data_IF_042365983010
#
_entry.id   IF_042365983010
#
_cell.length_a   1.000
_cell.length_b   1.000
_cell.length_c   1.000
_cell.angle_alpha   90.00
_cell.angle_beta   90.00
_cell.angle_gamma   90.00
#
_symmetry.space_group_name_H-M   'P 1'
#
loop_
_entity.id
_entity.type
_entity.pdbx_description
1 polymer ?
#
# COMPACT_ATOMS: atom_id res chain seq x y z
N UNK A 1 -3.43 47.96 35.94
CA UNK A 1 -4.90 47.96 35.38
C UNK A 1 -5.04 48.02 33.64
N UNK A 2 -5.89 47.25 32.61
CA UNK A 2 -5.82 47.67 31.45
C UNK A 2 -5.39 47.18 30.42
N UNK A 3 -5.50 45.96 30.04
CA UNK A 3 -4.68 45.59 28.32
C UNK A 3 -5.19 46.29 27.17
N UNK A 4 -3.86 46.01 26.31
CA UNK A 4 -5.03 45.93 25.07
C UNK A 4 -3.25 45.44 24.12
N UNK A 5 -3.45 44.53 23.23
CA UNK A 5 -2.42 44.28 21.67
C UNK A 5 -2.88 45.06 21.05
N UNK A 6 -1.02 45.43 19.75
CA UNK A 6 -1.26 44.95 18.54
C UNK A 6 -0.19 45.20 18.19
N UNK A 7 0.58 43.86 17.50
CA UNK A 7 2.01 43.85 17.03
C UNK A 7 1.76 43.37 15.89
N UNK A 8 1.81 44.64 15.14
CA UNK A 8 2.31 44.93 13.39
C UNK A 8 3.72 44.64 12.98
N UNK A 9 4.34 43.92 12.26
CA UNK A 9 5.49 43.84 11.34
C UNK A 9 6.86 44.60 11.74
N UNK A 10 7.69 43.89 11.95
CA UNK A 10 8.95 44.39 11.27
C UNK A 10 9.86 43.80 10.81
N UNK A 11 9.92 43.32 9.57
CA UNK A 11 11.51 43.31 9.18
C UNK A 11 12.26 42.16 9.30
N UNK A 12 12.69 41.58 8.22
CA UNK A 12 13.37 41.64 6.88
C UNK A 12 14.94 41.68 7.45
N UNK A 13 15.47 40.58 5.87
CA UNK A 13 17.15 40.28 6.09
C UNK A 13 17.87 39.38 6.94
N UNK A 14 18.31 38.39 6.08
CA UNK A 14 19.85 37.86 6.31
C UNK A 14 19.59 36.39 7.34
N UNK A 15 19.41 35.32 6.40
CA UNK A 15 20.57 34.43 7.01
C UNK A 15 21.49 33.19 5.96
N UNK A 16 22.44 33.83 5.44
CA UNK A 16 23.57 32.53 5.09
C UNK A 16 23.26 30.94 5.20
N UNK A 17 23.80 31.10 4.23
CA UNK A 17 23.61 29.30 4.08
C UNK A 17 24.81 28.75 4.85
N UNK A 18 24.48 27.89 5.96
CA UNK A 18 25.22 27.25 6.70
C UNK A 18 24.78 25.30 7.01
N UNK A 19 25.85 24.99 6.70
CA UNK A 19 26.40 23.79 6.51
C UNK A 19 25.52 23.02 7.03
N UNK A 20 25.02 22.34 6.47
CA UNK A 20 24.39 20.62 6.85
C UNK A 20 25.21 20.09 6.58
N UNK A 21 26.02 19.54 7.98
CA UNK A 21 26.81 18.29 8.32
C UNK A 21 25.65 17.14 8.24
N UNK A 22 25.27 16.48 7.46
CA UNK A 22 24.73 14.90 7.85
C UNK A 22 25.30 14.20 9.21
N UNK A 23 25.30 13.89 10.38
CA UNK A 23 25.60 13.50 11.28
C UNK A 23 24.73 12.20 11.17
N UNK A 24 25.64 10.91 11.09
CA UNK A 24 25.01 9.86 11.22
C UNK A 24 24.33 9.05 11.91
N UNK A 25 23.19 8.60 12.11
CA UNK A 25 22.12 8.42 13.16
C UNK A 25 22.90 7.95 13.71
N UNK A 26 23.47 8.16 15.24
CA UNK A 26 23.87 7.31 16.36
C UNK A 26 22.58 6.07 16.91
N UNK A 27 23.48 5.56 17.78
CA UNK A 27 22.53 4.52 18.42
C UNK A 27 21.43 4.75 18.55
N UNK A 28 20.31 4.17 18.65
CA UNK A 28 18.96 4.21 19.82
C UNK A 28 19.14 4.85 21.27
N UNK A 29 18.64 5.78 22.05
CA UNK A 29 18.77 5.77 23.49
C UNK A 29 18.35 4.51 24.37
N UNK A 30 19.21 4.23 25.00
CA UNK A 30 19.10 2.86 25.96
C UNK A 30 17.43 3.46 26.98
N UNK A 31 16.38 2.59 26.46
CA UNK A 31 15.16 2.09 27.20
C UNK A 31 13.83 2.44 26.13
N UNK A 32 14.16 2.91 24.60
CA UNK A 32 12.88 2.44 24.14
C UNK A 32 12.51 1.20 23.60
N UNK A 33 11.56 0.79 22.99
CA UNK A 33 10.92 -0.31 23.20
C UNK A 33 11.24 -0.70 21.94
N UNK A 34 11.68 -1.92 21.53
CA UNK A 34 12.54 -2.69 20.22
C UNK A 34 11.77 -2.46 19.19
N UNK A 35 11.66 -1.70 18.23
CA UNK A 35 11.04 -1.46 16.86
C UNK A 35 10.54 -2.61 16.03
N UNK A 36 9.70 -2.78 15.79
CA UNK A 36 8.94 -4.28 15.12
C UNK A 36 9.65 -4.38 13.58
N UNK A 37 10.55 -5.51 13.40
CA UNK A 37 10.73 -5.29 12.05
C UNK A 37 10.01 -5.36 10.71
N UNK A 38 10.77 -5.69 9.74
CA UNK A 38 10.13 -5.36 8.33
C UNK A 38 8.71 -6.44 7.99
N UNK A 39 9.57 -7.43 8.72
CA UNK A 39 8.74 -9.03 8.40
C UNK A 39 7.52 -8.85 9.43
N UNK A 40 7.14 -8.10 10.51
CA UNK A 40 6.48 -8.25 11.46
C UNK A 40 5.43 -6.94 10.79
N UNK A 41 5.55 -6.07 9.54
CA UNK A 41 4.70 -4.81 9.27
C UNK A 41 3.77 -5.46 8.57
N UNK A 42 4.32 -6.34 7.33
CA UNK A 42 4.19 -7.29 6.31
C UNK A 42 2.90 -8.52 6.65
N UNK A 43 3.59 -8.58 7.74
CA UNK A 43 2.83 -9.84 8.31
C UNK A 43 1.55 -9.44 9.24
N UNK A 44 1.44 -8.19 9.51
CA UNK A 44 0.32 -7.35 10.24
C UNK A 44 -0.90 -6.63 9.01
N UNK A 45 -0.04 -6.49 7.93
CA UNK A 45 -1.28 -6.13 6.59
C UNK A 45 -1.78 -7.51 6.25
N UNK A 46 -1.26 -8.43 6.22
CA UNK A 46 -1.75 -9.57 5.61
C UNK A 46 -2.36 -10.45 6.50
N UNK A 47 -2.48 -10.24 7.98
CA UNK A 47 -3.29 -10.77 8.53
C UNK A 47 -4.25 -9.93 8.97
N UNK A 48 -4.13 -8.69 8.92
CA UNK A 48 -5.43 -7.83 8.74
C UNK A 48 -6.51 -7.85 7.51
N UNK A 49 -5.97 -8.58 6.20
CA UNK A 49 -6.17 -8.83 4.93
C UNK A 49 -6.97 -10.26 5.78
N UNK A 50 -6.56 -11.22 5.73
CA UNK A 50 -7.17 -12.17 6.60
C UNK A 50 -7.87 -12.29 7.13
N UNK A 51 -8.33 -11.37 8.33
CA UNK A 51 -8.85 -11.32 9.43
C UNK A 51 -9.93 -10.26 8.75
N UNK A 52 -10.16 -9.47 7.98
CA UNK A 52 -11.19 -9.00 7.15
C UNK A 52 -11.69 -9.77 6.05
N UNK A 53 -10.97 -10.68 6.08
CA UNK A 53 -11.69 -11.86 4.83
C UNK A 53 -12.75 -13.04 5.76
N UNK A 54 -11.98 -13.33 6.82
CA UNK A 54 -12.37 -13.96 8.14
C UNK A 54 -14.30 -13.26 8.47
N UNK A 55 -14.09 -12.11 8.62
CA UNK A 55 -14.96 -11.55 9.27
C UNK A 55 -16.60 -10.81 8.07
N UNK A 56 -16.00 -10.98 6.96
CA UNK A 56 -16.86 -10.99 5.90
C UNK A 56 -17.32 -12.63 6.02
N UNK A 57 -16.89 -13.30 5.84
CA UNK A 57 -17.62 -14.94 5.99
C UNK A 57 -18.69 -15.09 6.68
N UNK A 58 -17.98 -14.82 7.72
CA UNK A 58 -19.15 -14.56 8.97
C UNK A 58 -20.26 -13.54 9.00
N UNK A 59 -20.03 -12.50 8.24
CA UNK A 59 -21.04 -11.51 8.18
C UNK A 59 -21.04 -10.79 9.50
N UNK A 60 -20.35 -10.51 10.09
CA UNK A 60 -19.95 -9.88 10.95
C UNK A 60 -19.98 -8.28 11.01
N UNK A 61 -20.72 -7.50 11.24
CA UNK A 61 -20.54 -6.32 10.96
C UNK A 61 -19.03 -5.44 11.47
N UNK A 62 -18.78 -4.77 10.49
CA UNK A 62 -17.21 -4.21 10.66
C UNK A 62 -17.74 -2.92 11.94
N UNK A 63 -17.24 -3.33 13.32
CA UNK A 63 -17.21 -2.32 14.25
C UNK A 63 -16.44 -0.98 14.01
N UNK A 64 -15.99 -0.70 12.86
CA UNK A 64 -14.47 0.35 13.02
C UNK A 64 -14.42 0.99 11.50
N UNK A 65 -13.42 1.37 11.11
CA UNK A 65 -13.48 1.86 9.32
C UNK A 65 -13.42 0.70 8.92
N UNK A 66 -14.01 1.47 7.69
CA UNK A 66 -14.38 0.70 5.92
C UNK A 66 -13.66 -0.40 5.70
N UNK A 67 -13.62 -1.43 5.62
CA UNK A 67 -12.66 -2.41 4.86
C UNK A 67 -11.55 -1.66 3.99
N UNK A 68 -10.05 -1.99 3.92
CA UNK A 68 -9.14 -1.26 2.36
C UNK A 68 -10.45 -1.28 1.46
N UNK A 69 -10.04 -0.90 0.12
CA UNK A 69 -10.01 -1.27 -0.79
C UNK A 69 -9.69 -2.41 -1.69
N UNK A 70 -8.09 -2.97 -1.46
CA UNK A 70 -7.71 -4.41 -1.34
C UNK A 70 -8.13 -5.51 -0.74
N UNK A 71 -8.38 -5.16 0.07
CA UNK A 71 -9.59 -5.85 1.28
C UNK A 71 -10.50 -6.08 -0.02
N UNK A 72 -11.01 -5.36 0.36
CA UNK A 72 -13.46 -5.57 -0.71
C UNK A 72 -12.58 -5.82 -2.03
N UNK A 73 -11.52 -5.75 -2.58
CA UNK A 73 -11.13 -6.72 -3.50
C UNK A 73 -10.82 -8.42 -3.68
N UNK A 74 -10.24 -8.72 -2.64
CA UNK A 74 -9.59 -9.64 -2.09
C UNK A 74 -11.20 -10.72 -1.67
N UNK A 75 -11.97 -9.93 -0.96
CA UNK A 75 -13.22 -10.08 -0.37
C UNK A 75 -14.00 -11.28 -1.41
N UNK A 76 -14.04 -10.23 -2.25
CA UNK A 76 -14.99 -10.54 -3.45
C UNK A 76 -14.36 -12.08 -4.29
N UNK A 77 -13.15 -11.82 -4.67
CA UNK A 77 -12.75 -12.99 -5.44
C UNK A 77 -12.24 -14.52 -4.92
N UNK A 78 -12.38 -13.64 -3.30
CA UNK A 78 -11.82 -14.84 -2.50
C UNK A 78 -13.11 -15.80 -1.90
N UNK A 79 -13.86 -14.83 -1.87
CA UNK A 79 -15.66 -15.45 -1.69
C UNK A 79 -16.44 -16.18 -2.58
N UNK A 80 -15.86 -15.57 -3.92
CA UNK A 80 -16.43 -16.44 -5.12
C UNK A 80 -15.60 -17.82 -5.41
N UNK A 81 -14.66 -17.64 -5.01
CA UNK A 81 -13.56 -18.84 -5.22
C UNK A 81 -13.79 -19.63 -4.16
N UNK A 82 -14.35 -19.41 -2.85
CA UNK A 82 -14.29 -19.94 -1.55
C UNK A 82 -16.15 -21.03 -2.21
N UNK A 83 -17.05 -20.82 -2.71
CA UNK A 83 -18.29 -20.52 -2.93
C UNK A 83 -18.14 -22.11 -4.30
N UNK A 84 -17.08 -21.80 -4.86
CA UNK A 84 -16.57 -23.12 -5.90
C UNK A 84 -16.62 -24.01 -5.59
N UNK A 85 -15.42 -23.87 -4.34
CA UNK A 85 -14.33 -24.94 -3.88
C UNK A 85 -15.47 -25.86 -2.68
N UNK A 86 -16.04 -25.19 -1.72
CA UNK A 86 -17.41 -25.13 -1.12
C UNK A 86 -18.45 -26.00 -1.83
N UNK A 87 -18.76 -26.08 -3.27
CA UNK A 87 -19.60 -26.68 -4.01
C UNK A 87 -18.74 -27.85 -4.94
N UNK A 88 -17.95 -27.69 -5.84
CA UNK A 88 -17.50 -29.07 -6.24
C UNK A 88 -16.62 -29.81 -5.27
N UNK A 89 -16.12 -29.51 -4.06
CA UNK A 89 -15.47 -30.54 -3.14
C UNK A 89 -16.31 -31.00 -2.38
N UNK A 90 -17.58 -30.54 -1.84
CA UNK A 90 -18.21 -30.77 -1.06
C UNK A 90 -18.48 -31.84 -0.67
N UNK A 91 -18.27 -33.49 -1.22
CA UNK A 91 -18.17 -35.21 -0.82
C UNK A 91 -16.77 -35.34 0.01
N UNK A 92 -15.56 -34.39 -0.35
CA UNK A 92 -14.20 -33.87 0.51
C UNK A 92 -14.80 -33.66 1.52
N UNK A 93 -14.65 -32.10 1.25
CA UNK A 93 -14.99 -31.40 2.33
C UNK A 93 -15.94 -32.19 3.71
N UNK A 94 -16.83 -32.90 3.71
CA UNK A 94 -17.87 -33.61 4.32
C UNK A 94 -16.84 -34.60 5.04
N UNK A 95 -15.99 -34.67 4.90
CA UNK A 95 -14.93 -35.91 5.32
C UNK A 95 -14.45 -35.61 6.49
N UNK A 96 -13.95 -34.22 6.59
CA UNK A 96 -13.41 -33.26 7.18
C UNK A 96 -13.74 -33.01 8.25
N UNK A 97 -13.41 -34.00 9.76
CA UNK A 97 -13.97 -32.82 10.59
C UNK A 97 -12.79 -32.09 11.08
N UNK A 98 -13.01 -31.06 11.82
CA UNK A 98 -12.09 -29.80 12.00
C UNK A 98 -12.88 -29.12 13.59
N UNK A 99 -12.35 -30.43 14.00
CA UNK A 99 -12.13 -30.25 15.65
C UNK A 99 -12.23 -29.03 16.56
N UNK A 100 -11.11 -28.38 16.23
CA UNK A 100 -9.97 -27.61 17.12
C UNK A 100 -9.19 -26.52 15.97
N UNK A 101 -8.91 -25.54 16.72
CA UNK A 101 -7.91 -24.58 16.00
C UNK A 101 -7.24 -25.49 15.31
N UNK A 102 -6.42 -26.59 16.35
CA UNK A 102 -4.98 -26.89 15.95
C UNK A 102 -5.39 -27.71 14.77
N UNK A 103 -6.18 -28.57 14.93
CA UNK A 103 -6.88 -29.46 13.59
C UNK A 103 -7.28 -28.87 12.68
N UNK A 104 -7.68 -27.37 12.54
CA UNK A 104 -7.95 -26.68 11.66
C UNK A 104 -6.29 -26.12 10.66
N UNK A 105 -5.45 -25.42 12.12
CA UNK A 105 -4.21 -25.00 11.50
C UNK A 105 -3.63 -26.35 10.54
N UNK A 106 -3.02 -27.80 10.98
CA UNK A 106 -2.98 -28.65 10.73
C UNK A 106 -3.09 -28.93 9.18
N UNK A 107 -4.54 -28.98 9.03
CA UNK A 107 -5.45 -29.56 7.60
C UNK A 107 -5.25 -28.46 7.19
N UNK A 108 -5.01 -26.52 7.23
CA UNK A 108 -4.50 -25.89 6.50
C UNK A 108 -3.36 -25.91 5.82
N UNK A 109 -2.72 -25.89 6.63
CA UNK A 109 -1.21 -26.53 6.28
C UNK A 109 -0.95 -27.64 5.63
N UNK A 110 -1.46 -28.73 5.57
CA UNK A 110 -1.14 -30.13 4.86
C UNK A 110 -1.78 -29.56 3.45
N UNK A 111 -2.92 -28.57 3.08
CA UNK A 111 -3.46 -28.74 1.72
C UNK A 111 -2.85 -27.51 1.02
N UNK A 112 -2.58 -26.50 1.60
CA UNK A 112 -1.56 -25.83 1.24
C UNK A 112 -0.18 -26.13 0.53
N UNK A 113 0.68 -26.54 1.69
CA UNK A 113 1.60 -27.35 1.64
C UNK A 113 1.60 -28.21 0.11
N UNK A 114 0.57 -29.00 -0.28
CA UNK A 114 0.58 -29.69 -1.09
C UNK A 114 0.04 -28.95 -2.54
N UNK A 115 -0.79 -27.60 -2.41
CA UNK A 115 -1.02 -26.86 -3.74
C UNK A 115 -0.03 -26.20 -4.03
N UNK A 116 0.86 -25.97 -3.22
CA UNK A 116 2.19 -25.13 -3.71
C UNK A 116 3.88 -25.94 -3.72
N UNK A 117 3.44 -27.32 -4.16
CA UNK A 117 4.40 -28.22 -3.90
C UNK A 117 5.77 -27.73 -5.42
N UNK A 118 4.61 -27.57 -6.05
CA UNK A 118 5.26 -27.59 -7.69
C UNK A 118 5.79 -26.15 -7.55
N UNK A 119 6.18 -25.01 -6.49
CA UNK A 119 6.74 -24.22 -6.81
C UNK A 119 6.20 -23.15 -7.68
N UNK A 120 4.75 -23.35 -8.04
CA UNK A 120 4.56 -21.79 -8.81
C UNK A 120 3.62 -21.14 -8.17
N UNK A 121 3.93 -19.49 -8.09
CA UNK A 121 2.99 -18.94 -7.16
C UNK A 121 2.42 -18.01 -8.29
N UNK A 122 1.26 -17.93 -7.82
CA UNK A 122 0.80 -16.47 -8.97
C UNK A 122 -1.03 -16.25 -7.94
N UNK A 123 -1.03 -14.09 -8.02
CA UNK A 123 -2.19 -14.00 -7.58
C UNK A 123 -3.40 -15.13 -7.40
N UNK A 124 -3.84 -15.82 -8.20
CA UNK A 124 -5.25 -17.03 -8.31
C UNK A 124 -4.68 -17.70 -7.15
N UNK A 125 -3.46 -18.64 -6.81
CA UNK A 125 -2.79 -19.54 -5.65
C UNK A 125 -2.52 -18.51 -4.33
N UNK A 126 -2.77 -17.19 -4.65
CA UNK A 126 -2.61 -16.62 -3.19
C UNK A 126 -3.98 -16.52 -2.76
N UNK A 127 -4.85 -16.15 -3.39
CA UNK A 127 -6.47 -15.92 -3.44
C UNK A 127 -7.11 -17.19 -2.70
N UNK A 128 -6.48 -18.42 -3.28
CA UNK A 128 -7.51 -19.80 -2.53
C UNK A 128 -6.67 -20.21 -1.28
N UNK A 129 -5.59 -19.74 -0.76
CA UNK A 129 -5.09 -19.62 0.13
C UNK A 129 -6.18 -18.92 1.43
N UNK A 130 -6.53 -17.81 1.09
CA UNK A 130 -8.12 -16.64 1.61
C UNK A 130 -8.82 -17.87 2.01
N UNK A 131 -9.38 -18.10 0.56
CA UNK A 131 -10.34 -18.80 0.46
C UNK A 131 -10.73 -20.09 0.81
N UNK A 132 -9.33 -20.72 1.36
CA UNK A 132 -9.67 -22.27 2.33
C UNK A 132 -9.78 -21.71 3.61
N UNK A 133 -8.77 -20.91 4.02
CA UNK A 133 -9.17 -19.85 5.53
C UNK A 133 -11.02 -20.17 6.00
N UNK A 134 -11.62 -19.42 4.56
CA UNK A 134 -12.76 -19.24 5.27
C UNK A 134 -13.68 -20.95 5.40
N UNK A 135 -13.38 -21.44 4.09
CA UNK A 135 -13.71 -22.65 4.34
C UNK A 135 -13.84 -23.43 5.40
N UNK A 136 -12.23 -23.33 5.95
CA UNK A 136 -12.10 -24.07 7.59
C UNK A 136 -12.72 -23.52 8.72
N UNK A 137 -13.16 -22.12 8.69
CA UNK A 137 -13.59 -21.54 9.13
C UNK A 137 -15.29 -21.73 9.63
N UNK A 138 -15.78 -22.06 8.39
CA UNK A 138 -17.57 -22.29 8.54
C UNK A 138 -17.39 -24.22 8.90
N UNK A 139 -16.39 -24.83 8.52
CA UNK A 139 -16.02 -25.93 9.71
C UNK A 139 -15.97 -26.47 10.66
N UNK A 140 -16.07 -24.91 11.47
CA UNK A 140 -15.37 -25.28 12.95
C UNK A 140 -16.76 -25.24 13.56
N UNK A 141 -16.74 -26.29 14.48
CA UNK A 141 -18.26 -25.99 15.37
C UNK A 141 -18.57 -24.46 15.95
N UNK A 142 -19.60 -23.73 15.55
CA UNK A 142 -20.49 -22.89 15.68
C UNK A 142 -20.64 -22.48 17.42
N UNK A 143 -20.26 -21.48 17.79
CA UNK A 143 -19.66 -20.61 18.27
C UNK A 143 -18.80 -20.63 19.61
N UNK A 144 -17.31 -20.85 19.02
CA UNK A 144 -16.37 -19.81 20.36
C UNK A 144 -16.86 -18.76 20.22
N UNK A 145 -17.77 -18.34 21.12
CA UNK A 145 -18.39 -16.76 21.62
C UNK A 145 -18.05 -15.63 20.44
N UNK A 146 -18.93 -14.79 20.67
CA UNK A 146 -19.03 -13.17 19.94
C UNK A 146 -17.72 -12.50 19.83
N UNK A 147 -17.09 -12.87 21.43
CA UNK A 147 -15.82 -12.15 21.39
C UNK A 147 -14.69 -13.15 21.25
N UNK A 148 -15.03 -13.96 20.44
CA UNK A 148 -13.77 -15.42 19.91
C UNK A 148 -12.84 -14.94 18.96
N UNK A 149 -11.65 -15.42 19.63
CA UNK A 149 -10.69 -15.34 19.08
C UNK A 149 -9.92 -16.49 17.56
N UNK A 150 -11.10 -17.29 17.56
CA UNK A 150 -10.85 -17.70 16.82
C UNK A 150 -10.62 -17.53 15.03
N UNK A 151 -11.69 -16.41 14.58
CA UNK A 151 -11.21 -15.91 13.43
C UNK A 151 -9.48 -15.09 13.65
N UNK A 152 -9.07 -14.68 14.37
CA UNK A 152 -8.08 -14.27 15.00
C UNK A 152 -6.65 -14.72 15.11
N UNK A 153 -6.97 -16.02 15.15
CA UNK A 153 -6.44 -17.63 15.31
C UNK A 153 -5.80 -18.03 13.64
N UNK A 154 -7.30 -18.30 13.17
CA UNK A 154 -6.92 -18.28 11.89
C UNK A 154 -6.66 -17.53 10.86
N UNK A 155 -6.41 -16.18 11.09
CA UNK A 155 -6.10 -14.65 10.58
C UNK A 155 -4.55 -14.87 10.71
N UNK A 156 -3.83 -15.51 11.44
CA UNK A 156 -2.79 -15.60 12.45
C UNK A 156 -2.22 -16.85 11.41
N UNK A 157 -2.57 -17.89 11.71
CA UNK A 157 -1.99 -18.87 10.53
C UNK A 157 -1.72 -19.15 9.22
N UNK A 158 -2.88 -18.18 8.42
CA UNK A 158 -3.44 -17.98 7.20
C UNK A 158 -1.58 -16.55 6.78
N UNK A 159 -1.99 -15.75 7.30
CA UNK A 159 -0.81 -14.89 7.25
C UNK A 159 0.41 -15.57 7.40
N UNK A 160 0.83 -16.25 8.26
CA UNK A 160 2.20 -16.73 8.63
C UNK A 160 2.36 -17.64 7.47
N UNK A 161 1.19 -18.82 6.83
CA UNK A 161 1.34 -19.53 5.61
C UNK A 161 2.36 -18.52 4.49
N UNK A 162 0.95 -16.94 4.35
CA UNK A 162 1.08 -16.72 2.86
C UNK A 162 2.75 -15.62 3.14
N UNK A 163 3.06 -15.41 4.61
CA UNK A 163 4.35 -14.52 4.49
C UNK A 163 5.68 -15.68 4.52
N UNK A 164 5.70 -16.91 5.47
CA UNK A 164 6.97 -17.84 4.93
C UNK A 164 6.72 -18.70 3.33
N UNK A 165 5.74 -18.42 2.40
CA UNK A 165 5.71 -19.17 1.45
C UNK A 165 5.68 -18.18 0.01
N UNK A 166 5.01 -17.32 0.34
CA UNK A 166 4.44 -16.24 -0.72
C UNK A 166 5.21 -14.96 -0.83
N UNK A 167 6.06 -14.24 0.67
CA UNK A 167 6.18 -13.53 0.79
C UNK A 167 7.36 -12.46 0.07
N UNK A 168 8.00 -13.06 -0.28
CA UNK A 168 9.02 -13.16 -1.20
C UNK A 168 8.47 -12.51 -2.70
N UNK A 169 7.45 -13.61 -3.39
CA UNK A 169 6.76 -13.28 -4.69
C UNK A 169 6.16 -12.34 -4.53
N UNK A 170 5.17 -12.15 -3.81
CA UNK A 170 4.03 -10.88 -3.59
C UNK A 170 4.94 -9.63 -3.94
N UNK A 171 6.45 -9.30 -2.60
CA UNK A 171 7.22 -8.25 -2.93
C UNK A 171 7.47 -7.92 -4.43
N UNK A 172 8.62 -9.07 -4.72
CA UNK A 172 8.83 -8.96 -6.32
C UNK A 172 7.73 -8.89 -7.39
N UNK A 173 6.43 -8.21 -6.94
CA UNK A 173 5.30 -8.44 -7.84
C UNK A 173 4.47 -7.42 -7.26
N UNK A 174 5.18 -6.60 -7.06
CA UNK A 174 4.97 -5.31 -6.67
C UNK A 174 3.34 -4.91 -5.31
N UNK A 175 3.60 -6.37 -4.54
CA UNK A 175 2.38 -5.95 -3.56
C UNK A 175 1.44 -6.01 -3.53
N UNK A 176 0.18 -5.66 -2.45
CA UNK A 176 -1.06 -5.58 -2.81
C UNK A 176 -1.56 -4.30 -3.54
N UNK A 177 -0.65 -3.69 -3.96
CA UNK A 177 -0.86 -2.76 -4.67
C UNK A 177 -1.62 -2.74 -6.60
N UNK A 178 -0.65 -3.87 -6.66
CA UNK A 178 -1.30 -4.10 -8.21
C UNK A 178 -2.71 -4.46 -8.51
N UNK A 179 -3.04 -5.13 -7.31
CA UNK A 179 -4.11 -5.57 -7.33
C UNK A 179 -5.54 -4.66 -7.33
N UNK A 180 -4.89 -3.21 -6.69
CA UNK A 180 -6.10 -1.99 -6.81
C UNK A 180 -6.86 -1.96 -7.83
N UNK A 181 -7.71 -1.39 -8.11
CA UNK A 181 -9.04 -1.74 -9.10
C UNK A 181 -8.92 -0.09 -10.07
N UNK A 182 -8.18 0.66 -9.19
CA UNK A 182 -8.00 2.03 -10.20
C UNK A 182 -6.71 1.85 -11.24
N UNK A 183 -5.79 0.82 -10.37
CA UNK A 183 -4.49 0.56 -10.93
C UNK A 183 -5.29 -0.89 -11.84
N UNK A 184 -5.58 -1.57 -12.11
CA UNK A 184 -6.48 -2.47 -13.17
C UNK A 184 -6.61 -1.85 -13.86
N UNK A 185 -7.80 -0.54 -13.93
CA UNK A 185 -8.61 0.41 -14.94
C UNK A 185 -7.62 1.08 -15.85
N UNK A 186 -6.70 1.86 -15.24
CA UNK A 186 -6.04 2.82 -15.89
C UNK A 186 -4.89 1.98 -16.91
N UNK A 187 -4.99 3.05 -17.72
CA UNK A 187 -4.41 2.98 -19.25
C UNK A 187 -2.88 3.86 -19.02
N UNK A 188 -3.35 4.88 -18.36
CA UNK A 188 -2.26 6.08 -18.27
C UNK A 188 -1.83 6.80 -17.11
N UNK A 189 -0.91 6.12 -16.95
CA UNK A 189 -0.29 5.88 -14.78
C UNK A 189 0.92 6.48 -14.65
N UNK A 190 1.31 7.94 -14.03
CA UNK A 190 2.11 8.28 -13.50
C UNK A 190 2.70 7.62 -12.13
N UNK A 191 3.63 7.63 -11.71
CA UNK A 191 4.50 7.12 -10.73
C UNK A 191 5.88 8.01 -10.71
N UNK A 192 6.11 8.24 -9.44
CA UNK A 192 7.57 8.53 -8.94
C UNK A 192 8.58 7.95 -9.04
N UNK A 193 9.20 8.53 -9.36
CA UNK A 193 10.84 7.37 -8.95
C UNK A 193 11.91 7.71 -8.06
N UNK A 194 11.44 6.75 -7.49
CA UNK A 194 11.77 6.78 -5.40
C UNK A 194 12.87 7.62 -5.23
N UNK A 195 12.71 8.53 -4.18
CA UNK A 195 14.28 8.99 -3.32
C UNK A 195 14.36 7.78 -2.01
N UNK A 196 15.71 7.95 -1.00
CA UNK A 196 15.65 7.27 -0.42
C UNK A 196 14.66 7.44 1.10
N UNK A 197 13.82 8.20 0.69
CA UNK A 197 12.57 9.09 2.15
C UNK A 197 11.05 8.19 1.45
N UNK A 198 11.39 7.79 0.42
CA UNK A 198 10.20 6.90 -0.41
C UNK A 198 9.90 5.55 -0.78
N UNK A 199 9.10 5.42 -1.19
CA UNK A 199 8.64 3.84 -1.17
C UNK A 199 8.96 3.75 -2.71
N UNK A 200 9.72 2.24 -3.17
CA UNK A 200 10.25 1.71 -4.02
C UNK A 200 9.41 1.85 -4.78
N UNK A 201 9.34 2.16 -6.41
CA UNK A 201 8.67 2.26 -7.59
C UNK A 201 8.94 1.20 -8.73
N UNK A 202 10.05 0.99 -8.82
CA UNK A 202 10.32 -0.42 -9.88
C UNK A 202 9.81 -0.94 -10.36
N UNK A 203 9.33 -1.76 -9.04
CA UNK A 203 8.55 -3.00 -9.45
C UNK A 203 6.87 -3.16 -10.28
N UNK A 204 6.80 -1.94 -9.59
CA UNK A 204 5.03 -1.17 -9.70
C UNK A 204 5.48 -0.67 -11.36
N UNK A 205 6.39 0.08 -11.79
CA UNK A 205 6.95 0.30 -13.44
C UNK A 205 6.73 -0.62 -14.31
N UNK A 206 7.88 -1.92 -13.43
CA UNK A 206 7.79 -3.24 -14.56
C UNK A 206 6.35 -3.47 -14.64
N UNK A 207 5.04 -3.75 -13.78
CA UNK A 207 4.32 -3.73 -13.99
C UNK A 207 3.12 -3.36 -14.91
N UNK A 208 3.45 -1.70 -14.82
CA UNK A 208 2.97 -0.76 -15.49
C UNK A 208 3.20 -0.80 -17.24
N UNK A 209 4.71 -1.52 -17.65
CA UNK A 209 4.89 -1.79 -18.82
C UNK A 209 4.52 -3.37 -19.27
N UNK A 210 4.36 -4.75 -18.83
CA UNK A 210 4.44 -5.60 -18.67
C UNK A 210 2.75 -5.50 -19.17
N UNK A 211 1.60 -4.95 -18.18
CA UNK A 211 -0.01 -4.79 -18.72
C UNK A 211 -0.22 -4.26 -19.49
N UNK A 212 1.24 -3.42 -20.76
CA UNK A 212 0.90 -2.72 -21.75
C UNK A 212 -0.11 -1.60 -21.65
N UNK A 213 0.34 -0.87 -20.05
CA UNK A 213 -0.03 0.32 -19.77
C UNK A 213 1.07 1.43 -20.64
N UNK A 214 0.63 2.55 -20.38
CA UNK A 214 1.59 4.04 -20.34
C UNK A 214 2.13 4.74 -19.09
N UNK A 215 3.13 4.18 -19.01
CA UNK A 215 4.15 4.87 -17.69
C UNK A 215 4.16 6.12 -17.91
N UNK A 216 4.25 7.54 -16.94
CA UNK A 216 4.39 8.48 -17.00
C UNK A 216 5.56 8.75 -15.56
N UNK A 217 6.42 9.86 -15.09
CA UNK A 217 6.93 9.78 -14.14
C UNK A 217 7.09 11.48 -14.42
N UNK A 218 7.24 11.94 -12.98
CA UNK A 218 6.80 13.67 -12.64
C UNK A 218 8.79 14.04 -13.16
N UNK A 219 8.43 14.96 -13.90
CA UNK A 219 9.77 15.69 -14.62
C UNK A 219 9.54 17.42 -14.00
N UNK A 220 10.69 17.54 -13.31
CA UNK A 220 10.58 19.20 -12.38
C UNK A 220 11.46 19.94 -13.20
N UNK A 221 10.76 21.55 -13.18
CA UNK A 221 11.54 22.28 -13.69
C UNK A 221 12.12 23.34 -13.07
N UNK A 222 13.53 23.46 -13.33
CA UNK A 222 14.10 24.28 -11.95
C UNK A 222 13.90 25.51 -11.92
N UNK A 223 13.77 26.17 -10.73
CA UNK A 223 13.34 27.45 -10.17
C UNK A 223 11.90 27.99 -10.28
N UNK A 224 10.94 26.84 -10.51
CA UNK A 224 9.21 27.15 -10.37
C UNK A 224 9.00 26.14 -9.86
N UNK A 225 7.33 26.20 -9.12
CA UNK A 225 6.79 24.88 -9.06
C UNK A 225 6.46 23.91 -10.35
N UNK A 226 6.63 23.96 -11.64
CA UNK A 226 5.99 23.93 -12.52
C UNK A 226 6.65 22.22 -12.90
N UNK A 227 5.90 21.32 -12.81
CA UNK A 227 6.12 19.91 -12.98
C UNK A 227 5.16 19.21 -14.15
N UNK A 228 5.85 19.18 -15.30
CA UNK A 228 4.83 18.26 -16.26
C UNK A 228 5.12 16.52 -16.15
N UNK A 229 4.27 15.70 -16.80
CA UNK A 229 4.61 14.10 -16.83
C UNK A 229 5.05 13.64 -18.19
N UNK A 230 6.21 13.24 -18.02
CA UNK A 230 6.85 12.90 -19.36
C UNK A 230 6.95 11.12 -19.50
N UNK A 231 6.45 10.88 -20.71
CA UNK A 231 5.92 9.26 -20.63
C UNK A 231 7.90 8.56 -20.98
N UNK A 232 7.36 7.40 -20.72
CA UNK A 232 8.75 6.69 -20.52
C UNK A 232 8.63 5.76 -21.30
N UNK A 233 9.67 5.03 -22.39
CA UNK A 233 9.47 4.04 -23.55
C UNK A 233 9.94 2.96 -23.03
N UNK A 234 10.51 2.77 -22.08
CA UNK A 234 10.89 1.47 -20.97
C UNK A 234 11.25 1.39 -19.82
N UNK A 235 11.17 0.44 -18.90
CA UNK A 235 11.76 0.46 -17.61
C UNK A 235 13.04 0.37 -17.51
N UNK A 236 13.85 0.14 -18.95
CA UNK A 236 15.71 0.03 -19.03
C UNK A 236 15.87 1.51 -19.02
N UNK A 237 14.85 2.65 -19.62
CA UNK A 237 15.05 3.82 -19.85
C UNK A 237 15.59 4.47 -18.46
N UNK A 238 14.68 4.23 -17.46
CA UNK A 238 15.15 5.02 -15.68
C UNK A 238 16.83 5.24 -15.47
N UNK A 239 17.79 3.77 -15.73
CA UNK A 239 18.39 3.82 -15.53
C UNK A 239 19.55 4.78 -16.56
N UNK A 240 18.81 5.09 -17.48
CA UNK A 240 19.76 6.00 -18.57
C UNK A 240 19.28 7.13 -18.31
N UNK A 241 18.69 7.57 -17.32
CA UNK A 241 17.60 8.50 -17.43
C UNK A 241 19.05 9.98 -17.01
N UNK A 242 19.35 11.12 -18.11
CA UNK A 242 20.03 12.38 -17.23
C UNK A 242 19.31 13.24 -16.11
N UNK A 243 20.27 13.87 -15.26
CA UNK A 243 19.57 14.15 -13.93
C UNK A 243 18.59 15.46 -14.51
N UNK A 244 18.28 16.25 -16.03
CA UNK A 244 17.01 16.77 -16.62
C UNK A 244 17.30 17.12 -18.12
N UNK A 245 16.93 16.78 -18.88
CA UNK A 245 15.30 17.79 -19.16
C UNK A 245 14.86 16.95 -20.70
N UNK A 246 13.30 16.92 -20.19
CA UNK A 246 12.75 16.13 -21.24
C UNK A 246 11.41 16.29 -21.78
N UNK A 247 11.70 17.23 -22.56
CA UNK A 247 10.83 17.99 -23.92
C UNK A 247 9.64 17.55 -24.10
N UNK A 248 8.84 16.75 -23.20
CA UNK A 248 7.60 15.88 -23.98
C UNK A 248 6.22 16.17 -23.88
N UNK A 249 5.61 17.02 -24.71
CA UNK A 249 4.31 16.82 -25.14
C UNK A 249 3.04 15.92 -24.66
N UNK A 250 2.30 16.45 -23.20
CA UNK A 250 1.98 15.09 -23.01
C UNK A 250 0.74 15.30 -23.88
N UNK A 251 0.06 14.07 -24.77
CA UNK A 251 -1.33 14.00 -25.75
C UNK A 251 -2.15 13.37 -24.79
N UNK A 252 -3.34 14.11 -24.09
CA UNK A 252 -4.08 13.62 -23.16
C UNK A 252 -3.69 13.59 -21.60
N UNK A 253 -4.86 13.36 -20.83
CA UNK A 253 -4.86 13.53 -19.65
C UNK A 253 -4.72 12.28 -19.14
N UNK A 254 -4.44 12.04 -17.58
CA UNK A 254 -3.93 10.92 -17.07
C UNK A 254 -5.09 10.25 -16.20
N UNK A 255 -4.92 9.02 -16.29
CA UNK A 255 -6.12 8.36 -15.57
C UNK A 255 -5.65 8.05 -13.85
N UNK A 256 -4.55 7.73 -13.53
CA UNK A 256 -3.84 7.68 -12.32
C UNK A 256 -2.23 8.48 -11.60
N UNK A 257 -2.41 8.62 -10.67
CA UNK A 257 -1.11 9.15 -10.21
C UNK A 257 -0.87 8.83 -8.96
N UNK A 258 0.77 7.89 -8.72
CA UNK A 258 1.00 7.57 -7.60
C UNK A 258 2.00 8.95 -7.45
N UNK A 259 1.46 9.23 -6.23
CA UNK A 259 1.98 10.03 -5.28
C UNK A 259 2.93 9.96 -4.05
N UNK A 260 3.86 10.83 -4.28
CA UNK A 260 5.04 10.54 -2.89
C UNK A 260 4.38 11.31 -1.65
N UNK A 261 4.94 11.17 -0.67
CA UNK A 261 4.69 12.45 0.42
C UNK A 261 5.46 12.00 1.63
N UNK A 262 5.17 13.47 2.80
CA UNK A 262 6.29 13.46 3.50
C UNK A 262 5.31 13.03 4.90
N UNK A 263 4.25 13.36 4.52
CA UNK A 263 2.78 12.61 5.37
C UNK A 263 1.92 12.86 4.64
N UNK A 264 0.77 11.70 5.35
CA UNK A 264 -1.02 11.57 5.08
C UNK A 264 -1.64 11.75 6.05
N UNK A 265 -2.90 12.47 6.14
CA UNK A 265 -4.06 12.31 6.77
C UNK A 265 -4.70 11.10 6.98
N UNK A 266 -5.65 10.81 8.04
CA UNK A 266 -6.82 10.13 7.63
C UNK A 266 -8.18 10.44 6.67
N UNK A 267 -7.88 11.81 6.37
CA UNK A 267 -8.81 12.80 4.91
C UNK A 267 -8.15 12.64 3.85
N UNK A 268 -7.10 12.13 3.60
CA UNK A 268 -6.04 11.53 2.12
C UNK A 268 -5.57 12.90 2.45
N UNK A 269 -5.11 14.07 3.24
CA UNK A 269 -4.73 15.19 3.01
C UNK A 269 -3.22 15.04 3.16
N UNK A 270 -2.44 15.32 2.37
CA UNK A 270 -0.61 14.94 1.90
C UNK A 270 0.11 16.06 2.40
N UNK A 271 1.68 15.95 3.23
CA UNK A 271 2.53 16.55 3.36
C UNK A 271 3.54 16.44 2.51
N UNK A 272 3.83 17.20 1.25
CA UNK A 272 4.85 17.27 0.65
C UNK A 272 5.60 17.84 1.21
N UNK A 273 7.29 17.44 0.14
CA UNK A 273 8.75 18.95 0.52
C UNK A 273 8.29 20.48 0.38
N UNK A 274 6.67 20.81 0.63
CA UNK A 274 6.90 22.35 0.51
C UNK A 274 6.62 22.65 -1.18
N UNK A 275 7.33 22.36 -2.14
CA UNK A 275 7.45 22.84 -3.57
C UNK A 275 6.32 23.31 -3.98
N UNK A 276 5.04 23.25 -3.81
CA UNK A 276 3.40 22.80 -4.22
C UNK A 276 3.48 21.98 -5.77
N UNK A 277 4.42 21.08 -6.14
CA UNK A 277 4.26 20.85 -7.99
C UNK A 277 3.16 19.70 -7.94
N UNK A 278 3.16 18.78 -7.27
CA UNK A 278 1.58 17.89 -7.60
C UNK A 278 0.86 18.99 -7.19
N UNK A 279 0.41 19.88 -6.66
CA UNK A 279 -0.91 20.75 -6.09
C UNK A 279 -0.75 21.61 -7.62
N UNK A 280 0.05 22.31 -7.71
CA UNK A 280 -0.09 23.10 -9.52
C UNK A 280 -0.42 22.06 -10.25
N UNK A 281 0.27 20.75 -10.31
CA UNK A 281 0.02 20.44 -11.17
C UNK A 281 -1.29 19.51 -11.92
N UNK A 282 -2.23 19.63 -10.21
CA UNK A 282 -3.31 19.11 -10.19
C UNK A 282 -4.02 20.29 -10.64
N UNK A 283 -4.01 21.01 -10.01
CA UNK A 283 -5.10 22.51 -10.32
C UNK A 283 -4.65 22.82 -11.81
N UNK A 284 -3.99 22.66 -12.53
CA UNK A 284 -3.44 22.62 -14.04
C UNK A 284 -4.17 21.47 -14.83
N UNK A 285 -4.72 20.33 -14.19
CA UNK A 285 -5.44 19.26 -15.10
C UNK A 285 -6.81 19.58 -14.90
N UNK A 286 -7.12 20.18 -13.30
CA UNK A 286 -8.46 20.41 -13.70
C UNK A 286 -8.65 21.84 -14.49
N UNK A 287 -8.50 22.97 -14.66
CA UNK A 287 -8.04 24.19 -15.50
C UNK A 287 -8.45 23.37 -16.68
N UNK A 288 -7.22 22.61 -17.04
CA UNK A 288 -7.65 22.09 -18.71
C UNK A 288 -8.26 21.41 -19.01
N UNK A 289 -8.49 20.11 -18.14
CA UNK A 289 -9.17 18.61 -18.50
C UNK A 289 -10.56 18.80 -18.11
N UNK A 290 -11.53 20.02 -17.13
CA UNK A 290 -12.77 19.84 -16.45
C UNK A 290 -12.50 19.12 -15.26
N UNK A 291 -11.69 18.11 -15.16
CA UNK A 291 -11.51 16.37 -14.12
C UNK A 291 -9.98 16.81 -13.56
N UNK A 292 -10.02 16.05 -12.53
CA UNK A 292 -8.72 15.73 -11.88
C UNK A 292 -8.35 13.86 -12.28
N UNK A 293 -6.68 13.26 -12.26
CA UNK A 293 -6.36 12.38 -12.38
C UNK A 293 -6.85 11.22 -11.31
N UNK A 294 -7.04 10.25 -11.05
CA UNK A 294 -7.62 9.57 -9.73
C UNK A 294 -6.22 9.54 -9.44
N UNK A 295 -5.79 9.59 -7.74
CA UNK A 295 -4.69 9.87 -6.72
C UNK A 295 -4.21 8.58 -5.95
N UNK A 296 -3.49 7.84 -5.93
CA UNK A 296 -3.08 6.93 -5.40
C UNK A 296 -1.99 7.25 -3.90
N UNK A 297 -1.97 7.38 -2.85
CA UNK A 297 -0.76 7.33 -1.85
C UNK A 297 -0.17 6.49 -1.68
N UNK A 298 1.50 6.32 -1.91
CA UNK A 298 2.42 5.77 -1.49
C UNK A 298 2.69 5.92 -0.31
N UNK A 299 2.56 5.43 1.01
CA UNK A 299 3.05 6.05 2.18
C UNK A 299 3.65 5.26 2.84
N UNK A 300 4.47 5.45 3.85
CA UNK A 300 5.14 4.66 4.76
C UNK A 300 4.08 4.93 5.90
N UNK A 301 3.81 3.65 6.90
CA UNK A 301 3.46 3.84 8.07
C UNK A 301 3.76 5.14 9.19
N UNK A 302 4.79 5.57 9.13
CA UNK A 302 5.33 6.67 10.01
C UNK A 302 4.83 7.44 9.30
N UNK A 303 4.18 7.36 7.71
CA UNK A 303 3.91 8.94 7.43
C UNK A 303 2.30 8.93 7.41
N UNK A 304 1.69 8.35 8.31
CA UNK A 304 0.18 8.46 8.84
C UNK A 304 0.08 9.34 9.93
N UNK A 305 -0.43 10.39 10.00
CA UNK A 305 -0.84 11.13 10.89
C UNK A 305 -2.17 11.15 11.36
N UNK A 306 -2.53 10.97 12.59
CA UNK A 306 -3.93 11.04 12.94
C UNK A 306 -4.56 12.38 13.16
N UNK A 307 -3.65 13.73 12.99
CA UNK A 307 -4.13 14.82 12.77
C UNK A 307 -4.16 15.75 11.52
N UNK A 308 -4.97 16.36 11.16
CA UNK A 308 -5.36 17.54 10.25
C UNK A 308 -4.65 18.31 9.98
N UNK A 309 -3.97 18.30 9.27
CA UNK A 309 -2.63 19.37 8.13
C UNK A 309 -3.86 20.20 7.81
N UNK A 310 -4.35 21.11 8.55
CA UNK A 310 -5.44 22.55 8.26
C UNK A 310 -4.52 23.69 6.96
N UNK A 311 -3.35 23.22 7.12
CA UNK A 311 -2.67 23.91 6.18
C UNK A 311 -1.45 24.16 4.78
N UNK A 312 -1.20 22.28 4.23
CA UNK A 312 -0.48 21.87 3.60
C UNK A 312 -0.82 21.85 2.13
N UNK A 313 -2.27 21.05 2.12
CA UNK A 313 -2.60 20.68 0.86
C UNK A 313 -3.96 21.24 0.72
N UNK A 314 -4.43 21.54 -1.08
CA UNK A 314 -5.70 21.98 -1.73
C UNK A 314 -6.25 20.47 -1.88
N UNK A 315 -5.91 19.38 -1.63
CA UNK A 315 -6.52 17.84 -2.67
C UNK A 315 -5.90 16.61 -1.83
N UNK A 316 -6.95 16.03 -1.73
CA UNK A 316 -6.90 14.87 -1.16
C UNK A 316 -6.53 13.29 -2.08
N UNK A 317 -5.64 12.44 -1.45
CA UNK A 317 -5.33 11.34 -1.89
C UNK A 317 -6.20 9.90 -1.14
N UNK A 318 -5.92 8.93 -1.84
CA UNK A 318 -6.22 7.31 -1.42
C UNK A 318 -5.28 6.99 -0.88
N UNK A 319 -4.90 6.39 0.05
CA UNK A 319 -3.45 5.82 1.01
C UNK A 319 -4.38 4.53 1.01
N UNK A 320 -3.00 4.01 0.11
CA UNK A 320 -2.86 2.28 -0.52
C UNK A 320 -2.22 2.06 0.39
N UNK A 321 -0.65 2.49 1.02
CA UNK A 321 0.08 1.64 1.35
C UNK A 321 0.52 2.31 3.15
N UNK A 322 1.28 1.32 4.00
CA UNK A 322 1.82 1.34 5.20
C UNK A 322 2.87 0.29 5.15
N UNK A 323 3.98 1.26 4.75
CA UNK A 323 5.26 0.38 5.34
C UNK A 323 6.31 1.33 6.22
N UNK A 324 7.25 0.47 7.15
CA UNK A 324 8.18 1.67 7.91
C UNK A 324 9.05 2.34 7.05
N UNK A 325 9.67 3.84 7.36
CA UNK A 325 10.46 4.03 6.83
C UNK A 325 11.91 3.58 7.12
N UNK A 326 12.01 3.09 8.57
CA UNK A 326 13.89 2.68 9.52
C UNK A 326 14.16 1.46 8.62
N UNK A 327 13.50 0.42 8.27
CA UNK A 327 14.17 -0.97 7.85
C UNK A 327 14.50 -0.92 6.23
N UNK A 328 14.60 -0.03 5.52
CA UNK A 328 14.70 0.21 3.97
C UNK A 328 16.18 -0.17 3.59
N UNK A 329 16.95 0.20 4.76
CA UNK A 329 18.15 0.67 4.82
C UNK A 329 19.45 -0.78 4.45
N UNK A 330 18.56 -2.28 4.32
CA UNK A 330 19.41 -3.44 4.62
C UNK A 330 19.65 -4.23 3.20
N UNK A 331 20.02 -3.56 1.95
CA UNK A 331 20.73 -4.50 0.80
C UNK A 331 21.85 -3.99 -0.03
N UNK A 332 22.60 -3.48 0.32
CA UNK A 332 23.86 -3.33 -0.18
C UNK A 332 25.00 -4.32 0.11
N UNK A 333 25.12 -5.02 -0.56
CA UNK A 333 26.17 -5.54 -0.60
C UNK A 333 27.24 -5.34 -1.98
#
# INVERSE_FOLDING_TARGET
>A
MGSSLCLSTYISEDMVLDNFNCEVPGEPAPGCPPQPKMIDLEFRYTQTLAQEYLLHVLQVPHRGTSPSRTSRVLQDVAFSVQEKVEKSLKPSLDRFDVASIDTARTIFNQVMEKEFEDGVINWGRIVTIFAFGGVILKKLPEPIAPDGNTYKEISYFVAEFIMNHTGDWIRQNGGWVIAHRQYQKSKRISIFLSMQDEIETEEIIKDIFQQGKTCFIPQYQFQSNHMDMVKLASPDEISSLPKTSWNIHQPGGLDLIFMPGLGFDNHGNRLGRGRGYYDAYLQRCLRLQGTKPYTIALAFKEQLCHQYYSFCCQFSCEVVHEIKKDEWCLKRV
#
